data_IF_751933822990
#
_entry.id   IF_751933822990
#
_cell.length_a   1.000
_cell.length_b   1.000
_cell.length_c   1.000
_cell.angle_alpha   90.00
_cell.angle_beta   90.00
_cell.angle_gamma   90.00
#
_symmetry.space_group_name_H-M   'P 1'
#
loop_
_entity.id
_entity.type
_entity.pdbx_description
1 polymer ?
#
# COMPACT_ATOMS: atom_id res chain seq x y z
N UNK A 1 7.16 17.67 -2.79
CA UNK A 1 7.16 17.47 -4.33
C UNK A 1 8.14 15.99 -3.79
N UNK A 2 7.29 14.96 -3.61
CA UNK A 2 8.50 13.60 -3.41
C UNK A 2 8.72 13.31 -5.57
N UNK A 3 9.48 13.12 -5.20
CA UNK A 3 9.61 12.73 -6.65
C UNK A 3 9.18 11.26 -7.05
N UNK A 4 8.38 11.54 -8.42
CA UNK A 4 7.80 10.40 -8.89
C UNK A 4 8.67 8.99 -8.88
N UNK A 5 7.92 8.29 -8.18
CA UNK A 5 9.09 6.47 -7.99
C UNK A 5 8.92 5.68 -9.09
N UNK A 6 9.95 5.51 -9.90
CA UNK A 6 9.87 4.92 -10.98
C UNK A 6 9.72 3.21 -10.91
N UNK A 7 9.00 2.26 -11.61
CA UNK A 7 9.18 0.64 -12.15
C UNK A 7 10.63 0.48 -11.65
N UNK A 8 10.31 -0.72 -10.64
CA UNK A 8 11.99 -1.47 -9.86
C UNK A 8 12.13 -0.48 -8.93
N UNK A 9 11.57 0.50 -8.45
CA UNK A 9 12.68 1.00 -7.20
C UNK A 9 11.81 0.36 -6.33
N UNK A 10 12.58 -0.01 -5.04
CA UNK A 10 12.00 -0.65 -3.33
C UNK A 10 11.51 0.40 -3.09
N UNK A 11 10.24 0.24 -2.84
CA UNK A 11 9.31 1.45 -2.01
C UNK A 11 8.73 0.39 -0.71
N UNK A 12 9.38 1.13 0.62
CA UNK A 12 8.59 0.76 1.87
C UNK A 12 7.36 1.50 1.95
N UNK A 13 5.97 0.59 1.90
CA UNK A 13 4.68 1.15 2.09
C UNK A 13 4.32 1.00 3.77
N UNK A 14 4.86 0.11 4.31
CA UNK A 14 4.71 -0.25 5.77
C UNK A 14 5.72 -0.71 6.54
N UNK A 15 5.40 -0.97 7.98
CA UNK A 15 6.13 -1.67 8.86
C UNK A 15 5.33 -2.58 9.85
N UNK A 16 5.91 -3.58 10.31
CA UNK A 16 5.48 -4.24 11.35
C UNK A 16 6.05 -3.80 12.17
N UNK A 17 5.44 -3.46 13.60
CA UNK A 17 5.88 -3.22 14.56
C UNK A 17 6.00 -3.84 15.82
N UNK A 18 6.78 -4.60 16.72
CA UNK A 18 6.97 -5.87 17.16
C UNK A 18 7.07 -4.97 18.21
N UNK A 19 6.92 -4.04 18.51
CA UNK A 19 6.80 -3.47 19.96
C UNK A 19 5.49 -3.22 20.46
N UNK A 20 4.86 -2.79 19.38
CA UNK A 20 3.23 -2.45 20.26
C UNK A 20 2.34 -3.13 19.87
N UNK A 21 2.31 -4.10 20.95
CA UNK A 21 1.08 -4.82 21.37
C UNK A 21 -0.31 -4.49 20.30
N UNK A 22 -0.85 -3.14 20.65
CA UNK A 22 -1.90 -2.76 20.44
C UNK A 22 -2.13 -2.25 18.60
N UNK A 23 -1.11 -1.64 17.87
CA UNK A 23 -1.61 -1.93 16.36
C UNK A 23 0.20 -2.46 15.74
N UNK A 24 -0.11 -3.91 15.36
CA UNK A 24 0.98 -4.63 14.59
C UNK A 24 1.67 -4.19 14.20
N UNK A 25 0.89 -2.78 12.84
CA UNK A 25 1.53 -2.23 11.95
C UNK A 25 1.73 -1.05 11.71
N UNK A 26 2.63 -0.37 10.98
CA UNK A 26 2.65 1.37 10.75
C UNK A 26 2.88 1.41 9.10
N UNK A 27 1.93 2.23 8.74
CA UNK A 27 2.22 2.62 7.10
C UNK A 27 3.00 3.78 7.34
N UNK A 28 4.13 3.59 6.41
CA UNK A 28 5.17 4.38 5.89
C UNK A 28 4.51 5.94 5.35
N UNK A 29 5.33 6.63 5.61
CA UNK A 29 5.26 7.92 4.51
C UNK A 29 5.30 7.92 3.10
N UNK A 30 5.53 6.56 2.32
CA UNK A 30 5.49 6.32 1.12
C UNK A 30 4.14 5.79 0.30
N UNK A 31 3.56 5.50 1.65
CA UNK A 31 1.96 4.45 1.47
C UNK A 31 1.38 5.52 0.62
N UNK A 32 0.90 4.99 -0.99
CA UNK A 32 0.26 5.95 -0.90
C UNK A 32 -1.05 6.21 -0.20
N UNK A 33 -1.91 7.52 -0.59
CA UNK A 33 -3.11 7.58 0.17
C UNK A 33 -4.44 6.91 -0.13
N UNK A 34 -5.08 6.44 0.31
CA UNK A 34 -6.20 5.23 -0.04
C UNK A 34 -6.07 4.08 0.94
N UNK A 35 -4.79 3.62 0.51
CA UNK A 35 -4.26 2.57 0.71
C UNK A 35 -4.03 2.13 2.69
N UNK A 36 -5.30 1.99 2.96
CA UNK A 36 -5.21 1.87 4.20
C UNK A 36 -5.02 0.15 4.94
N UNK A 37 -5.37 -0.89 3.87
CA UNK A 37 -5.44 -2.42 4.38
C UNK A 37 -4.13 -2.81 4.03
N UNK A 38 -3.61 -3.76 4.72
CA UNK A 38 -2.60 -4.42 4.45
C UNK A 38 -3.00 -5.77 3.17
N UNK A 39 -3.99 -6.41 3.40
CA UNK A 39 -4.98 -7.42 2.25
C UNK A 39 -4.46 -6.50 0.90
N UNK A 40 -5.46 -5.49 1.06
CA UNK A 40 -5.14 -4.83 -0.84
C UNK A 40 -3.82 -4.41 -1.00
N UNK A 41 -2.46 -3.90 -0.09
CA UNK A 41 -1.71 -3.78 -0.66
C UNK A 41 -0.76 -5.07 -1.00
N UNK A 42 -0.58 -6.25 -0.59
CA UNK A 42 -0.36 -7.17 -1.13
C UNK A 42 -1.08 -8.05 -2.46
N UNK A 43 -2.60 -7.48 -2.45
CA UNK A 43 -2.94 -7.86 -3.59
C UNK A 43 -2.87 -7.24 -4.68
N UNK A 44 -1.95 -5.90 -4.41
CA UNK A 44 -1.94 -4.76 -5.50
C UNK A 44 -0.36 -5.09 -5.64
N UNK A 45 -0.17 -6.35 -5.34
CA UNK A 45 1.29 -6.71 -6.06
C UNK A 45 2.51 -6.17 -4.69
N UNK A 46 2.28 -5.76 -3.23
CA UNK A 46 3.23 -5.47 -2.21
C UNK A 46 3.79 -6.72 -2.01
N UNK A 47 4.67 -6.93 -1.12
CA UNK A 47 5.50 -8.08 -0.65
C UNK A 47 5.87 -8.09 0.50
N UNK A 48 5.82 -8.97 1.38
CA UNK A 48 6.70 -8.73 2.85
C UNK A 48 7.85 -9.30 2.69
N UNK A 49 9.20 -8.05 3.14
CA UNK A 49 10.23 -8.04 3.18
C UNK A 49 11.16 -8.61 4.84
N UNK A 50 10.74 -9.65 5.36
CA UNK A 50 11.09 -9.40 6.81
C UNK A 50 9.95 -8.95 6.98
N UNK A 51 10.24 -7.47 8.30
CA UNK A 51 9.35 -6.61 9.00
C UNK A 51 8.72 -5.45 7.90
N UNK A 52 8.83 -5.19 6.75
CA UNK A 52 8.94 -4.03 6.05
C UNK A 52 7.57 -4.94 4.98
N UNK A 53 6.88 -4.07 4.48
CA UNK A 53 5.75 -4.25 3.32
C UNK A 53 6.08 -3.49 2.20
N UNK A 54 6.74 -4.21 0.94
CA UNK A 54 7.34 -3.38 0.04
C UNK A 54 7.07 -3.16 -1.35
N UNK A 55 6.99 -2.76 -2.30
CA UNK A 55 6.70 -3.07 -3.09
C UNK A 55 7.46 -2.29 -4.38
N UNK A 56 7.85 -3.03 -5.85
CA UNK A 56 8.69 -2.59 -6.54
C UNK A 56 8.12 -1.92 -7.97
N UNK A 57 6.60 -1.88 -8.04
CA UNK A 57 6.15 -1.30 -8.70
C UNK A 57 4.96 -0.48 -8.34
N UNK A 58 5.74 0.49 -7.79
CA UNK A 58 4.77 1.86 -6.90
C UNK A 58 3.76 2.57 -8.37
N UNK A 59 4.32 2.78 -9.45
CA UNK A 59 3.33 3.32 -10.41
C UNK A 59 1.85 2.34 -10.20
N UNK A 60 2.23 1.33 -10.73
CA UNK A 60 0.81 -0.04 -10.97
C UNK A 60 0.30 -0.12 -9.64
N UNK A 61 0.98 -0.15 -8.29
CA UNK A 61 0.25 0.02 -7.12
C UNK A 61 -0.83 0.64 -7.31
N UNK A 62 -0.14 2.34 -7.37
CA UNK A 62 -1.34 3.68 -7.49
C UNK A 62 -2.34 3.65 -8.42
N UNK A 63 -2.06 2.93 -9.40
CA UNK A 63 -3.12 3.22 -10.41
C UNK A 63 -4.08 1.98 -10.29
N UNK A 64 -4.07 1.17 -9.61
CA UNK A 64 -4.54 -0.25 -9.41
C UNK A 64 -5.50 0.11 -8.09
N UNK A 65 -4.89 0.72 -7.14
CA UNK A 65 -5.49 1.53 -5.87
C UNK A 65 -6.37 2.22 -6.17
N UNK A 66 -6.48 3.59 -7.07
CA UNK A 66 -7.54 3.66 -8.13
C UNK A 66 -8.57 3.23 -8.32
N UNK A 67 -8.72 2.45 -8.97
CA UNK A 67 -9.40 1.46 -9.57
C UNK A 67 -10.21 0.73 -8.85
N UNK A 68 -9.67 -0.10 -7.90
CA UNK A 68 -9.86 -0.37 -6.74
C UNK A 68 -10.81 0.73 -5.62
N UNK A 69 -10.76 1.89 -5.35
CA UNK A 69 -11.07 2.62 -4.82
C UNK A 69 -12.51 3.29 -5.37
N UNK A 70 -12.73 3.11 -6.97
CA UNK A 70 -13.71 3.31 -7.55
C UNK A 70 -14.63 2.81 -7.97
N UNK A 71 -14.12 1.32 -7.78
CA UNK A 71 -15.20 0.26 -8.10
C UNK A 71 -15.69 -0.04 -6.83
N UNK A 72 -15.36 -0.13 -5.43
CA UNK A 72 -16.05 -0.37 -4.31
C UNK A 72 -16.76 1.19 -3.54
N UNK A 73 -16.24 2.36 -4.57
CA UNK A 73 -16.76 3.41 -4.02
C UNK A 73 -17.90 3.65 -5.07
N UNK A 74 -18.94 2.45 -5.98
CA UNK A 74 -19.36 2.19 -7.01
C UNK A 74 -20.75 1.88 -5.45
N UNK A 75 -21.79 2.95 -4.99
CA UNK A 75 -22.97 2.62 -4.56
C UNK A 75 -23.55 1.40 -5.16
N UNK A 76 -23.79 0.44 -4.00
CA UNK A 76 -24.88 -0.45 -4.83
C UNK A 76 -26.19 0.55 -4.65
N UNK A 77 -26.33 0.60 -5.85
CA UNK A 77 -27.73 1.48 -5.98
C UNK A 77 -28.39 0.71 -5.72
N UNK A 78 -29.13 0.41 -5.32
CA UNK A 78 -30.00 -0.15 -4.78
C UNK A 78 -31.37 1.07 -4.91
#
# INVERSE_FOLDING_TARGET
MTAPKAEGERVVLGRRDKLSTMVPFHWSAEAPPGLNEVEWAEELGAKWEGDELVTYDYPTLTDLLEYYEKDEYLPDND
#
